data_IF_586747692534
#
_entry.id   IF_586747692534
#
_cell.length_a   1.000
_cell.length_b   1.000
_cell.length_c   1.000
_cell.angle_alpha   90.00
_cell.angle_beta   90.00
_cell.angle_gamma   90.00
#
_symmetry.space_group_name_H-M   'P 1'
#
loop_
_entity.id
_entity.type
_entity.pdbx_description
1 polymer ?
#
# COMPACT_ATOMS: atom_id res chain seq x y z
N UNK A 1 5.51 12.61 -5.12
CA UNK A 1 5.87 11.48 -4.14
C UNK A 1 4.23 11.02 -3.80
N UNK A 2 3.75 9.68 -4.06
CA UNK A 2 2.07 9.55 -4.21
C UNK A 2 2.09 8.65 -3.34
N UNK A 3 2.83 7.83 -2.62
CA UNK A 3 2.11 7.04 -1.79
C UNK A 3 2.99 7.27 0.22
N UNK A 4 1.91 8.33 0.70
CA UNK A 4 3.09 8.75 2.08
C UNK A 4 2.13 8.51 2.97
N UNK A 5 1.92 7.75 3.36
CA UNK A 5 0.46 6.89 4.48
C UNK A 5 -0.57 6.60 3.94
N UNK A 6 -1.31 7.55 3.19
CA UNK A 6 -2.32 7.50 2.78
C UNK A 6 -2.86 6.55 1.97
N UNK A 7 -3.55 5.57 2.01
CA UNK A 7 -4.07 4.58 1.58
C UNK A 7 -4.71 5.38 -0.25
N UNK A 8 -4.53 5.26 -1.58
CA UNK A 8 -5.03 5.06 -2.80
C UNK A 8 -5.24 4.66 -3.71
N UNK A 9 -6.28 4.66 -4.58
CA UNK A 9 -6.83 4.19 -6.18
C UNK A 9 -5.67 3.80 -6.96
N UNK A 10 -5.29 2.98 -8.20
CA UNK A 10 -4.95 3.31 -8.94
C UNK A 10 -4.89 4.52 -9.60
N UNK A 11 -6.26 4.77 -9.83
CA UNK A 11 -7.13 5.53 -10.62
C UNK A 11 -6.22 7.17 -10.34
N UNK A 12 -6.50 7.35 -9.12
CA UNK A 12 -6.07 8.39 -8.34
C UNK A 12 -4.43 8.84 -8.23
N UNK A 13 -3.77 7.61 -8.43
CA UNK A 13 -2.56 8.03 -8.51
C UNK A 13 -2.06 8.02 -9.72
N UNK A 14 -3.07 7.31 -10.85
CA UNK A 14 -2.68 7.73 -12.45
C UNK A 14 -3.26 8.86 -12.51
N UNK A 15 -4.00 10.10 -11.94
CA UNK A 15 -4.45 11.62 -12.17
C UNK A 15 -2.85 11.89 -11.31
N UNK A 16 -3.05 11.80 -10.13
CA UNK A 16 -1.42 12.30 -9.79
C UNK A 16 -0.42 12.53 -10.28
N UNK A 17 -0.03 11.25 -10.78
CA UNK A 17 1.25 11.30 -11.29
C UNK A 17 1.11 11.48 -12.89
N UNK A 18 0.63 11.46 -13.37
CA UNK A 18 0.13 12.10 -15.30
C UNK A 18 0.85 10.59 -16.03
N UNK A 19 0.04 9.48 -15.41
CA UNK A 19 0.78 8.34 -15.49
C UNK A 19 -0.87 7.24 -15.90
N UNK A 20 -1.12 6.61 -17.23
CA UNK A 20 -1.37 5.92 -17.52
C UNK A 20 -1.91 4.83 -16.82
N UNK A 21 -3.06 4.47 -16.72
CA UNK A 21 -3.40 3.40 -15.97
C UNK A 21 -2.56 1.88 -15.92
N UNK A 22 -2.28 1.42 -17.36
CA UNK A 22 -1.41 0.43 -17.60
C UNK A 22 -0.43 0.36 -16.82
N UNK A 23 -0.15 1.70 -17.18
CA UNK A 23 1.58 2.13 -16.65
C UNK A 23 1.98 1.86 -14.56
N UNK A 24 0.36 2.70 -14.18
CA UNK A 24 0.16 2.58 -12.78
C UNK A 24 0.22 0.65 -12.05
N UNK A 25 -0.66 0.39 -12.48
CA UNK A 25 -0.84 -1.25 -12.21
C UNK A 25 0.50 -2.52 -12.60
N UNK A 26 1.11 -1.95 -13.59
CA UNK A 26 2.57 -2.45 -13.70
C UNK A 26 3.47 -1.92 -12.61
N UNK A 27 3.51 -0.69 -12.16
CA UNK A 27 4.18 0.32 -11.32
C UNK A 27 3.83 -1.07 -9.61
N UNK A 28 2.48 -0.67 -9.42
CA UNK A 28 2.12 -1.22 -8.21
C UNK A 28 2.22 -2.78 -7.98
N UNK A 29 2.26 -3.36 -8.81
CA UNK A 29 2.08 -4.65 -9.39
C UNK A 29 3.49 -5.33 -8.45
N UNK A 30 4.12 -4.91 -9.07
CA UNK A 30 5.53 -4.91 -8.76
C UNK A 30 6.35 -4.61 -7.50
N UNK A 31 5.44 -3.48 -6.74
CA UNK A 31 6.36 -2.96 -5.69
C UNK A 31 4.96 -3.86 -4.66
N UNK A 32 3.83 -4.55 -5.01
CA UNK A 32 3.76 -5.46 -3.93
C UNK A 32 4.23 -6.74 -4.15
N UNK A 33 4.97 -7.14 -5.58
CA UNK A 33 5.63 -7.91 -5.49
C UNK A 33 6.88 -8.28 -4.75
N UNK A 34 7.59 -6.93 -4.26
CA UNK A 34 8.59 -6.89 -3.45
C UNK A 34 8.23 -6.34 -1.79
N UNK A 35 6.83 -6.41 -1.98
CA UNK A 35 6.27 -6.35 -0.26
C UNK A 35 6.56 -4.99 0.11
N UNK A 36 6.70 -3.80 -0.85
CA UNK A 36 7.00 -2.30 -0.32
C UNK A 36 5.70 -1.95 -0.55
N UNK A 37 4.43 -2.34 -1.06
CA UNK A 37 2.86 -1.94 -1.32
C UNK A 37 1.76 -2.87 -0.91
N UNK A 38 1.17 -2.22 -0.11
CA UNK A 38 0.37 -3.44 -0.08
C UNK A 38 -1.16 -3.14 -0.22
N UNK A 39 -2.01 -4.16 -0.78
CA UNK A 39 -3.27 -4.02 -1.91
C UNK A 39 -4.26 -3.96 -0.55
N UNK A 40 -5.54 -3.38 -0.37
CA UNK A 40 -6.41 -4.10 -0.02
C UNK A 40 -7.74 -3.48 -0.78
N UNK A 41 -9.01 -4.69 -0.84
CA UNK A 41 -10.09 -4.31 -1.22
C UNK A 41 -10.75 -4.24 -0.98
N UNK A 42 -11.49 -2.65 -0.88
CA UNK A 42 -12.76 -2.18 -0.57
C UNK A 42 -13.67 -2.58 -1.23
N UNK A 43 -15.23 -2.90 -0.43
CA UNK A 43 -16.66 -3.05 -1.22
C UNK A 43 -16.99 -1.50 -1.54
N UNK A 44 -17.52 -0.84 -2.46
CA UNK A 44 -18.39 0.59 -2.10
C UNK A 44 -19.53 -0.02 -1.61
N UNK A 45 -20.44 1.10 -1.13
CA UNK A 45 -21.73 0.78 -0.73
C UNK A 45 -22.69 0.55 -2.19
N UNK A 46 -22.38 0.97 -3.94
CA UNK A 46 -22.54 0.58 -5.09
C UNK A 46 -22.09 -0.52 -5.77
N UNK A 47 -21.71 -1.08 -5.00
CA UNK A 47 -21.04 -3.26 -4.98
C UNK A 47 -20.20 -2.89 -5.95
N UNK A 48 -19.36 -1.77 -6.24
CA UNK A 48 -17.95 -1.57 -6.68
C UNK A 48 -16.97 -2.12 -6.15
N UNK A 49 -15.72 -3.03 -6.38
CA UNK A 49 -14.93 -3.42 -5.82
C UNK A 49 -13.63 -2.51 -6.40
N UNK A 50 -13.21 -1.82 -5.42
CA UNK A 50 -11.70 -1.14 -5.66
C UNK A 50 -10.66 -1.45 -4.55
N UNK A 51 -10.06 -1.49 -5.45
CA UNK A 51 -8.49 -1.69 -5.11
C UNK A 51 -7.76 -0.45 -4.50
N UNK A 52 -7.41 -0.24 -3.56
CA UNK A 52 -6.31 0.76 -2.77
C UNK A 52 -4.92 0.30 -2.30
N UNK A 53 -4.21 1.00 -2.51
CA UNK A 53 -3.00 0.73 -2.23
C UNK A 53 -2.44 1.51 -1.33
N UNK A 54 -1.32 1.05 -1.03
CA UNK A 54 -0.86 1.67 0.58
C UNK A 54 0.74 1.43 0.65
N UNK A 55 1.75 2.38 1.73
CA UNK A 55 2.74 1.96 1.88
C UNK A 55 2.91 2.55 2.85
N UNK A 56 3.42 1.50 4.21
CA UNK A 56 3.12 1.14 5.52
C UNK A 56 4.62 1.59 6.12
N UNK A 57 5.63 0.83 5.59
CA UNK A 57 6.95 0.89 5.65
C UNK A 57 7.85 2.02 6.16
N UNK A 58 8.41 1.98 7.47
CA UNK A 58 9.44 3.17 7.68
C UNK A 58 10.59 2.80 7.40
N UNK A 59 11.09 1.70 6.99
CA UNK A 59 12.73 1.41 6.40
C UNK A 59 12.46 0.15 5.16
N UNK A 60 13.25 0.49 4.50
CA UNK A 60 13.62 -0.84 3.68
C UNK A 60 14.87 -0.79 3.26
N UNK A 61 15.02 -1.99 3.05
CA UNK A 61 16.68 -2.53 2.73
C UNK A 61 16.53 -3.35 1.60
N UNK A 62 17.25 -3.06 0.45
CA UNK A 62 18.05 -3.52 -0.45
C UNK A 62 18.94 -4.44 -0.86
N UNK A 63 19.34 -5.35 -0.53
CA UNK A 63 20.14 -6.57 -0.62
C UNK A 63 20.29 -6.87 -1.98
N UNK A 64 21.67 -6.82 -2.52
CA UNK A 64 21.81 -7.46 -4.18
C UNK A 64 22.73 -8.84 -3.61
N UNK A 65 22.40 -9.73 -4.59
CA UNK A 65 23.81 -11.12 -4.55
C UNK A 65 23.58 -11.11 -5.95
N UNK A 66 24.51 -12.65 -6.06
CA UNK A 66 24.51 -13.12 -7.52
C UNK A 66 23.31 -14.16 -7.70
N UNK A 67 21.93 -13.92 -7.37
CA UNK A 67 20.40 -14.24 -6.99
C UNK A 67 20.10 -13.54 -7.43
N UNK A 68 20.18 -12.24 -7.46
CA UNK A 68 19.80 -11.04 -7.64
C UNK A 68 19.60 -10.15 -6.34
N UNK A 69 18.10 -9.19 -6.40
CA UNK A 69 17.93 -8.43 -5.55
C UNK A 69 17.04 -9.09 -4.51
N UNK A 70 16.99 -8.56 -3.23
CA UNK A 70 15.77 -8.85 -2.10
C UNK A 70 15.50 -8.12 -1.46
N UNK A 71 14.12 -7.45 -0.98
CA UNK A 71 13.78 -6.52 -0.65
C UNK A 71 13.00 -6.97 0.92
N UNK A 72 13.58 -5.70 1.91
CA UNK A 72 12.98 -6.44 3.32
C UNK A 72 12.42 -5.13 4.23
N UNK A 73 11.36 -5.12 3.92
CA UNK A 73 10.85 -3.56 4.38
C UNK A 73 10.50 -4.09 6.14
N UNK A 74 10.68 -2.97 7.13
CA UNK A 74 10.20 -2.81 8.22
C UNK A 74 9.28 -1.63 8.33
N UNK A 75 8.10 -2.14 8.83
CA UNK A 75 6.92 -1.31 9.45
C UNK A 75 7.04 -1.28 11.08
N UNK A 76 6.88 -0.03 11.53
CA UNK A 76 5.89 0.25 13.00
C UNK A 76 4.70 -0.32 12.50
N UNK A 77 4.09 -1.44 13.17
CA UNK A 77 2.98 -1.61 13.30
C UNK A 77 2.37 -0.78 13.66
N UNK A 78 0.88 -0.09 12.91
CA UNK A 78 0.07 1.23 13.29
C UNK A 78 0.14 0.78 14.78
N UNK A 79 0.62 2.11 15.88
CA UNK A 79 -0.07 1.60 16.97
C UNK A 79 -1.45 1.31 17.41
N UNK A 80 -1.97 0.24 17.40
CA UNK A 80 -3.67 -0.07 17.84
C UNK A 80 -3.78 0.50 19.54
N UNK A 81 -4.15 2.44 18.63
CA UNK A 81 -4.79 2.88 19.88
C UNK A 81 -6.25 2.28 19.96
N UNK A 82 -6.04 1.84 21.55
CA UNK A 82 -6.76 1.99 22.65
C UNK A 82 -8.02 0.72 22.04
N UNK A 83 -8.30 -0.34 21.99
CA UNK A 83 -9.75 -1.03 22.33
C UNK A 83 -10.06 -0.13 24.08
N UNK A 84 -10.72 1.17 23.81
CA UNK A 84 -11.75 1.02 25.26
C UNK A 84 -12.44 0.52 25.45
N UNK A 85 -12.76 -0.60 26.39
CA UNK A 85 -13.44 -1.79 27.04
C UNK A 85 -14.34 -0.79 27.11
N UNK A 86 -15.62 -2.05 27.32
CA UNK A 86 -16.95 -1.93 27.65
C UNK A 86 -17.72 -0.78 28.62
N UNK A 87 -18.75 -0.52 28.92
CA UNK A 87 -19.32 -0.44 29.89
C UNK A 87 -20.09 0.89 30.02
N UNK A 88 -21.86 1.37 29.71
CA UNK A 88 -22.53 1.47 30.30
C UNK A 88 -23.27 2.89 29.99
N UNK A 89 -24.21 3.02 29.52
CA UNK A 89 -25.70 3.39 30.06
C UNK A 89 -26.75 3.41 29.46
#
# INVERSE_FOLDING_TARGET
MALRRDSRTAKELGETLDLSLPTVYRRLDRLCECGLVTSTTEVRDDGTHCRRYECDFDETVVSLSDEGFRTESRSTPPVSGDQVESENN
#
